data_IF_460804105597
#
_entry.id   IF_460804105597
#
_cell.length_a   1.000
_cell.length_b   1.000
_cell.length_c   1.000
_cell.angle_alpha   90.00
_cell.angle_beta   90.00
_cell.angle_gamma   90.00
#
_symmetry.space_group_name_H-M   'P 1'
#
loop_
_entity.id
_entity.type
_entity.pdbx_description
1 polymer ?
#
# COMPACT_ATOMS: atom_id res chain seq x y z
N UNK A 1 31.18 13.61 23.55
CA UNK A 1 30.02 12.74 24.57
C UNK A 1 29.07 12.14 24.05
N UNK A 2 28.91 10.67 24.02
CA UNK A 2 27.57 9.87 23.57
C UNK A 2 26.40 10.55 24.34
N UNK A 3 25.73 11.52 24.04
CA UNK A 3 24.28 11.68 24.97
C UNK A 3 23.15 10.70 24.90
N UNK A 4 23.60 9.19 24.09
CA UNK A 4 22.85 8.61 24.10
C UNK A 4 23.67 7.01 25.22
N UNK A 5 24.73 7.17 25.74
CA UNK A 5 25.56 6.67 27.33
C UNK A 5 25.04 7.06 28.80
N UNK A 6 24.14 8.19 28.41
CA UNK A 6 23.87 9.30 29.46
C UNK A 6 22.27 8.16 30.01
N UNK A 7 21.71 7.44 28.93
CA UNK A 7 21.15 6.83 29.23
C UNK A 7 21.00 5.40 29.79
N UNK A 8 20.02 5.20 31.25
CA UNK A 8 20.46 3.65 32.05
C UNK A 8 20.12 2.97 31.09
N UNK A 9 21.26 1.77 31.39
CA UNK A 9 21.22 0.22 30.58
C UNK A 9 21.74 0.65 29.15
N UNK A 10 22.55 2.05 28.36
CA UNK A 10 22.59 1.91 27.19
C UNK A 10 24.25 1.91 27.31
N UNK A 11 24.96 0.76 26.81
CA UNK A 11 26.11 0.41 26.99
C UNK A 11 26.90 1.02 25.26
N UNK A 12 28.28 1.64 25.16
CA UNK A 12 29.00 1.99 23.83
C UNK A 12 28.40 1.17 22.69
N UNK A 13 28.77 -0.04 22.56
CA UNK A 13 27.74 -1.06 21.38
C UNK A 13 26.71 -1.17 21.05
N UNK A 14 25.46 -0.71 22.25
CA UNK A 14 24.29 -0.42 21.91
C UNK A 14 23.89 1.29 21.28
N UNK A 15 24.82 1.57 22.22
CA UNK A 15 24.38 3.74 21.33
C UNK A 15 24.89 3.42 20.04
N UNK A 16 26.35 2.67 19.21
CA UNK A 16 26.65 2.57 18.10
C UNK A 16 25.65 2.02 17.29
N UNK A 17 24.87 1.14 17.86
CA UNK A 17 23.77 0.33 16.75
C UNK A 17 22.92 0.88 16.84
N UNK A 18 22.16 1.78 17.85
CA UNK A 18 20.97 2.82 17.99
C UNK A 18 21.43 3.89 16.54
N UNK A 19 22.65 4.19 16.74
CA UNK A 19 22.78 5.33 16.08
C UNK A 19 22.84 4.91 14.50
N UNK A 20 23.45 3.92 13.74
CA UNK A 20 23.83 3.39 12.86
C UNK A 20 21.95 2.72 12.27
N UNK A 21 21.69 2.19 13.38
CA UNK A 21 20.17 1.75 12.91
C UNK A 21 18.99 2.58 12.07
N UNK A 22 19.31 4.02 12.88
CA UNK A 22 18.05 4.97 13.01
C UNK A 22 18.71 5.88 12.26
N UNK A 23 19.89 6.07 11.80
CA UNK A 23 20.70 7.56 11.25
C UNK A 23 21.21 8.14 11.73
N UNK A 24 21.71 8.38 13.14
CA UNK A 24 22.47 8.81 13.45
C UNK A 24 21.90 9.29 15.27
N UNK A 25 22.73 10.07 15.67
CA UNK A 25 22.66 10.45 16.73
C UNK A 25 21.52 10.94 17.83
N UNK A 26 21.50 11.76 17.10
CA UNK A 26 20.19 12.67 17.32
C UNK A 26 18.81 11.98 16.84
N UNK A 27 19.00 10.90 15.87
CA UNK A 27 17.36 10.59 15.50
C UNK A 27 17.20 9.46 16.70
N UNK A 28 18.25 8.67 16.75
CA UNK A 28 18.20 7.98 18.35
C UNK A 28 17.57 8.51 19.39
N UNK A 29 18.29 9.21 19.86
CA UNK A 29 17.79 10.36 21.04
C UNK A 29 15.97 11.12 20.40
N UNK A 30 16.03 11.52 19.52
CA UNK A 30 14.22 11.73 18.83
C UNK A 30 13.82 10.66 19.14
N UNK A 31 13.69 9.32 18.86
CA UNK A 31 13.00 8.34 18.57
C UNK A 31 12.32 7.73 20.36
N UNK A 32 13.57 8.34 20.85
CA UNK A 32 13.84 8.30 22.45
C UNK A 32 12.93 8.69 23.37
N UNK A 33 13.08 9.68 23.03
CA UNK A 33 12.09 11.05 24.12
C UNK A 33 10.77 11.19 23.33
N UNK A 34 10.50 11.07 22.08
CA UNK A 34 9.16 10.89 21.12
C UNK A 34 8.39 8.97 21.61
N UNK A 35 9.42 8.45 22.31
CA UNK A 35 8.61 7.07 22.52
C UNK A 35 7.95 6.23 21.38
N UNK A 36 8.86 6.43 20.69
CA UNK A 36 9.08 5.26 19.14
C UNK A 36 9.36 4.00 19.38
N UNK A 37 9.39 3.04 20.08
CA UNK A 37 9.01 1.91 20.36
C UNK A 37 9.49 0.98 18.76
N UNK A 38 8.55 1.23 18.14
CA UNK A 38 8.69 0.32 16.96
C UNK A 38 10.08 0.42 16.34
N UNK A 39 10.50 1.82 15.66
CA UNK A 39 11.81 2.25 15.12
C UNK A 39 12.73 1.21 16.39
N UNK A 40 12.78 1.48 17.56
CA UNK A 40 13.71 0.93 18.32
C UNK A 40 13.56 -0.11 18.03
N UNK A 41 12.45 -1.51 17.95
CA UNK A 41 12.73 -2.57 18.48
C UNK A 41 13.24 -3.25 17.22
N UNK A 42 13.28 -2.41 15.68
CA UNK A 42 13.47 -2.92 14.34
C UNK A 42 15.12 -3.42 14.75
N UNK A 43 15.71 -2.19 15.42
CA UNK A 43 17.18 -2.62 15.80
C UNK A 43 17.27 -3.61 15.96
N UNK A 44 18.64 -4.32 15.30
CA UNK A 44 19.15 -6.41 15.73
C UNK A 44 20.03 -5.70 16.74
N UNK A 45 19.35 -7.00 17.51
CA UNK A 45 19.53 -6.98 19.13
C UNK A 45 18.97 -6.16 20.36
N UNK A 46 17.81 -5.78 19.66
CA UNK A 46 17.02 -4.38 20.61
C UNK A 46 15.27 -5.39 20.61
N UNK A 47 15.19 -6.09 21.65
CA UNK A 47 13.83 -6.78 21.82
C UNK A 47 13.42 -5.48 22.29
N UNK A 48 12.06 -5.80 22.06
CA UNK A 48 10.92 -4.96 22.69
C UNK A 48 10.33 -4.76 24.05
N UNK A 49 10.47 -5.52 24.78
CA UNK A 49 10.78 -5.44 25.93
C UNK A 49 11.78 -4.49 26.37
N UNK A 50 12.87 -4.54 26.04
CA UNK A 50 14.08 -3.66 25.85
C UNK A 50 14.35 -2.32 25.52
N UNK A 51 13.47 -2.17 24.45
CA UNK A 51 12.90 -0.83 24.04
C UNK A 51 11.74 -0.17 25.47
N UNK A 52 11.11 -1.15 25.54
CA UNK A 52 10.27 -0.19 26.35
C UNK A 52 10.98 -0.39 27.64
N UNK A 53 11.99 -0.95 28.49
CA UNK A 53 12.69 -0.59 29.44
C UNK A 53 13.45 0.79 29.44
N UNK A 54 14.65 0.83 28.21
CA UNK A 54 15.05 2.06 27.83
C UNK A 54 13.97 3.49 27.64
N UNK A 55 13.06 3.29 27.00
CA UNK A 55 12.43 4.21 27.09
C UNK A 55 12.06 4.76 28.41
N UNK A 56 11.58 3.79 29.46
CA UNK A 56 10.98 4.03 30.82
C UNK A 56 12.03 4.48 31.80
N UNK A 57 13.17 4.11 31.25
CA UNK A 57 14.12 4.88 32.77
C UNK A 57 14.65 6.11 31.98
N UNK A 58 14.40 5.81 31.02
CA UNK A 58 14.81 7.86 29.86
C UNK A 58 14.06 8.61 30.92
N UNK A 59 12.95 8.15 30.91
CA UNK A 59 11.10 8.88 31.69
C UNK A 59 11.33 9.30 32.60
N UNK A 60 12.50 8.31 33.92
CA UNK A 60 12.81 9.01 35.39
C UNK A 60 12.39 7.57 36.44
N UNK A 61 11.88 6.44 35.30
CA UNK A 61 11.01 4.81 35.90
C UNK A 61 10.05 4.98 36.54
N UNK A 62 9.43 3.95 37.31
CA UNK A 62 8.89 3.56 38.29
C UNK A 62 9.21 4.32 39.57
N UNK A 63 10.77 4.00 39.79
CA UNK A 63 11.21 4.19 40.81
C UNK A 63 10.74 6.13 41.60
N UNK A 64 10.38 6.59 40.83
CA UNK A 64 10.07 8.02 41.42
C UNK A 64 8.89 8.22 42.07
N UNK A 65 7.75 7.37 41.33
CA UNK A 65 6.31 7.47 41.88
C UNK A 65 6.18 6.43 42.76
N UNK A 66 6.18 5.13 42.52
CA UNK A 66 6.54 3.81 43.44
C UNK A 66 7.68 3.62 43.98
N UNK A 67 8.21 4.18 45.35
CA UNK A 67 9.25 3.99 46.27
C UNK A 67 9.56 2.94 46.40
N UNK A 68 8.37 1.99 46.62
CA UNK A 68 8.23 0.75 47.43
C UNK A 68 8.66 -0.70 46.08
N UNK A 69 9.19 -1.53 46.62
CA UNK A 69 8.99 -2.74 45.61
C UNK A 69 8.07 -3.15 45.84
N UNK A 70 6.88 -2.85 46.54
CA UNK A 70 5.50 -3.45 46.56
C UNK A 70 4.56 -2.57 45.71
N UNK A 71 4.47 -1.42 45.43
CA UNK A 71 4.02 -0.32 44.86
C UNK A 71 4.39 -0.64 43.16
N UNK A 72 5.89 -1.19 42.80
CA UNK A 72 6.32 -1.39 41.64
C UNK A 72 5.59 -2.88 41.16
N UNK A 73 5.83 -3.87 41.98
CA UNK A 73 4.42 -4.93 41.94
C UNK A 73 3.49 -4.82 41.44
N UNK A 74 2.48 -4.16 42.14
CA UNK A 74 1.12 -3.51 41.90
C UNK A 74 1.11 -3.23 40.46
N UNK A 75 1.57 -2.53 40.40
CA UNK A 75 1.81 -1.57 38.87
C UNK A 75 2.08 -2.06 37.75
N UNK A 76 2.94 -3.51 37.71
CA UNK A 76 3.08 -4.45 37.04
C UNK A 76 1.90 -5.40 36.94
N UNK A 77 1.47 -5.71 38.13
CA UNK A 77 0.14 -6.48 38.23
C UNK A 77 -0.99 -5.82 37.37
N UNK A 78 -1.34 -4.28 37.86
CA UNK A 78 -2.09 -3.82 37.14
C UNK A 78 -2.18 -3.62 35.52
N UNK A 79 -0.71 -3.63 34.58
CA UNK A 79 -0.51 -3.48 33.69
C UNK A 79 -0.66 -4.60 32.99
N UNK A 80 -1.03 -5.68 33.47
CA UNK A 80 -0.89 -7.27 33.14
C UNK A 80 -2.64 -7.21 33.14
N UNK A 81 -3.72 -6.88 34.16
CA UNK A 81 -4.75 -6.93 34.41
C UNK A 81 -5.76 -6.07 33.31
N UNK A 82 -5.13 -4.80 32.87
CA UNK A 82 -5.24 -4.17 32.05
C UNK A 82 -5.47 -4.73 30.74
N UNK A 83 -4.42 -5.30 30.07
CA UNK A 83 -3.32 -5.44 28.64
C UNK A 83 -4.53 -6.11 28.21
N UNK A 84 -5.42 -7.34 28.02
CA UNK A 84 -6.10 -7.88 27.46
C UNK A 84 -7.31 -7.23 27.25
N UNK A 85 -7.91 -5.94 27.27
CA UNK A 85 -8.78 -4.93 27.03
C UNK A 85 -8.26 -4.32 26.11
N UNK A 86 -7.31 -4.03 26.16
CA UNK A 86 -6.66 -3.38 24.83
C UNK A 86 -6.89 -4.33 23.80
N UNK A 87 -7.25 -3.34 22.29
CA UNK A 87 -7.96 -4.42 21.19
C UNK A 87 -6.58 -4.50 20.22
N UNK A 88 -5.72 -3.73 19.80
CA UNK A 88 -4.57 -3.16 19.13
C UNK A 88 -3.88 -3.59 20.14
N UNK A 89 -2.70 -4.22 19.10
CA UNK A 89 -1.14 -4.94 19.77
C UNK A 89 -0.17 -3.49 20.11
N UNK A 90 -0.37 -2.19 19.15
CA UNK A 90 0.92 -1.13 19.48
C UNK A 90 0.10 -0.46 20.71
N UNK A 91 -1.10 -1.27 21.49
CA UNK A 91 -1.40 -0.10 22.35
C UNK A 91 -1.47 -0.63 23.27
N UNK A 92 -1.15 -2.32 23.57
CA UNK A 92 -0.90 -3.36 24.54
C UNK A 92 0.37 -3.08 24.90
N UNK A 93 1.56 -2.42 23.91
CA UNK A 93 2.98 -1.85 23.95
C UNK A 93 3.20 -0.74 24.50
N UNK A 94 1.96 0.51 24.42
CA UNK A 94 1.92 1.40 24.76
C UNK A 94 1.75 1.47 26.32
N UNK A 95 0.94 0.77 26.18
CA UNK A 95 0.32 0.96 27.98
C UNK A 95 1.41 -0.03 29.12
N UNK A 96 2.28 -0.93 28.56
CA UNK A 96 3.39 -0.82 29.03
C UNK A 96 4.47 -0.07 29.42
N UNK A 97 4.53 1.10 28.81
CA UNK A 97 5.34 2.38 28.75
C UNK A 97 5.06 3.04 30.03
N UNK A 98 3.64 2.81 29.78
CA UNK A 98 2.69 3.90 31.57
C UNK A 98 3.82 3.79 32.73
N UNK A 99 4.12 4.79 33.13
CA UNK A 99 4.75 4.89 34.45
C UNK A 99 4.03 5.48 35.30
N UNK A 100 4.26 5.21 36.90
CA UNK A 100 3.22 5.94 37.07
C UNK A 100 3.73 7.21 37.71
N UNK A 101 3.29 8.61 37.58
CA UNK A 101 3.79 9.68 37.54
C UNK A 101 4.26 10.27 39.09
N UNK A 102 4.99 11.20 39.01
CA UNK A 102 5.14 11.83 40.61
C UNK A 102 4.19 12.92 40.18
N UNK A 103 3.92 14.05 41.80
CA UNK A 103 3.24 15.06 42.10
C UNK A 103 3.89 15.92 41.30
N UNK A 104 5.45 16.27 40.98
CA UNK A 104 5.66 17.55 39.86
C UNK A 104 5.05 17.13 38.37
N UNK A 105 4.50 16.29 38.12
CA UNK A 105 3.92 16.12 37.12
C UNK A 105 2.21 15.77 36.98
N UNK A 106 1.72 17.03 37.45
CA UNK A 106 0.72 17.21 37.58
C UNK A 106 -0.17 17.63 36.27
N UNK A 107 -0.01 18.45 35.35
CA UNK A 107 -0.45 18.95 33.99
C UNK A 107 -0.49 17.68 33.17
N UNK A 108 0.54 16.39 33.29
CA UNK A 108 0.52 15.44 32.51
C UNK A 108 -0.67 14.27 33.58
N UNK A 109 -0.52 14.31 34.59
CA UNK A 109 -1.52 13.45 35.44
C UNK A 109 -2.65 13.90 35.35
N UNK A 110 -3.44 15.33 35.23
CA UNK A 110 -4.64 15.86 34.73
C UNK A 110 -4.93 15.55 33.10
N UNK A 111 -4.46 16.02 32.55
CA UNK A 111 -3.99 14.70 31.09
C UNK A 111 -4.88 13.57 30.48
N UNK A 112 -4.15 12.91 31.40
CA UNK A 112 -4.66 11.64 31.73
C UNK A 112 -5.39 11.63 32.34
N UNK A 113 -6.12 11.91 33.16
CA UNK A 113 -7.38 12.08 33.58
C UNK A 113 -8.63 12.40 33.27
N UNK A 114 -8.08 13.30 32.34
CA UNK A 114 -9.16 13.77 31.25
C UNK A 114 -9.26 13.08 30.30
N UNK A 115 -8.04 12.21 29.36
CA UNK A 115 -8.06 11.26 28.37
C UNK A 115 -9.22 9.89 29.18
N UNK A 116 -8.67 9.68 30.36
CA UNK A 116 -9.49 8.14 30.94
C UNK A 116 -10.94 8.35 31.23
N UNK A 117 -11.57 9.97 31.46
CA UNK A 117 -12.45 10.38 32.01
C UNK A 117 -13.65 10.08 30.45
N UNK A 118 -12.81 10.77 29.43
CA UNK A 118 -13.47 10.67 28.48
C UNK A 118 -13.62 9.47 27.53
N UNK A 119 -12.62 8.84 27.58
CA UNK A 119 -13.37 7.16 27.39
C UNK A 119 -14.02 6.55 27.89
N UNK A 120 -14.00 6.99 29.30
CA UNK A 120 -15.25 5.97 30.34
C UNK A 120 -16.37 6.62 29.84
N UNK A 121 -16.62 7.60 29.32
CA UNK A 121 -18.09 8.55 29.16
C UNK A 121 -18.45 7.80 27.91
N UNK A 122 -17.27 7.14 26.61
CA UNK A 122 -17.68 7.04 25.65
C UNK A 122 -18.11 5.49 25.49
N UNK A 123 -17.34 4.62 26.17
CA UNK A 123 -17.61 3.28 26.49
C UNK A 123 -19.12 3.02 27.14
N UNK A 124 -19.64 3.94 27.98
CA UNK A 124 -20.83 4.07 28.78
C UNK A 124 -21.97 4.26 27.85
N UNK A 125 -21.63 5.43 27.16
CA UNK A 125 -22.95 5.86 26.29
C UNK A 125 -23.23 5.27 25.21
N UNK A 126 -22.15 4.84 24.47
CA UNK A 126 -21.90 4.29 23.12
C UNK A 126 -21.56 2.64 22.61
N UNK A 127 -22.15 1.52 23.70
CA UNK A 127 -21.51 0.46 23.31
C UNK A 127 -21.45 -0.09 22.39
N UNK A 128 -22.51 0.16 21.31
CA UNK A 128 -22.56 -0.43 20.15
C UNK A 128 -20.97 -0.05 19.48
N UNK A 129 -20.68 1.37 19.35
CA UNK A 129 -19.92 1.49 18.65
C UNK A 129 -18.11 1.37 19.32
N UNK A 130 -18.13 1.08 20.81
CA UNK A 130 -17.47 0.86 21.34
C UNK A 130 -16.93 -0.58 21.09
N UNK A 131 -17.87 -2.02 20.89
CA UNK A 131 -17.97 -3.14 20.09
C UNK A 131 -17.44 -2.84 18.42
N UNK A 132 -18.16 -2.11 17.84
CA UNK A 132 -17.25 -2.01 16.50
C UNK A 132 -15.94 -1.66 16.43
N UNK A 133 -15.89 -0.30 17.41
CA UNK A 133 -14.54 -0.05 17.18
C UNK A 133 -13.38 -1.05 17.84
N UNK A 134 -13.97 -2.12 18.86
CA UNK A 134 -12.97 -3.15 19.59
C UNK A 134 -12.42 -4.00 18.21
N UNK A 135 -13.27 -4.49 17.44
CA UNK A 135 -13.41 -5.44 16.05
C UNK A 135 -12.21 -4.55 14.86
N UNK A 136 -12.78 -3.53 14.91
CA UNK A 136 -11.34 -2.74 13.71
C UNK A 136 -9.93 -2.86 14.39
N UNK A 137 -9.84 -1.70 15.61
CA UNK A 137 -8.69 -1.46 16.16
C UNK A 137 -7.70 -2.86 16.09
N UNK A 138 -8.35 -4.07 16.16
CA UNK A 138 -7.39 -5.25 16.43
C UNK A 138 -6.58 -5.14 15.14
N UNK A 139 -6.83 -5.15 13.89
CA UNK A 139 -5.86 -5.03 12.42
C UNK A 139 -5.13 -3.56 12.41
N UNK A 140 -5.19 -2.83 13.50
CA UNK A 140 -4.22 -1.75 13.57
C UNK A 140 -2.85 -2.18 14.17
N UNK A 141 -1.94 -1.65 13.37
CA UNK A 141 -0.69 -1.83 13.58
C UNK A 141 0.35 -0.72 13.08
N UNK A 142 1.28 -0.30 13.79
CA UNK A 142 2.42 1.09 13.53
C UNK A 142 2.58 0.77 11.83
N UNK A 143 2.76 1.72 11.02
CA UNK A 143 2.82 1.56 9.33
C UNK A 143 4.30 0.91 9.26
N UNK A 144 5.17 -0.07 8.73
CA UNK A 144 5.79 -0.69 8.27
C UNK A 144 6.57 0.19 6.61
N UNK A 145 7.91 0.62 6.94
CA UNK A 145 8.80 0.74 5.86
C UNK A 145 8.77 -0.48 5.10
N UNK A 146 8.83 -0.85 3.47
CA UNK A 146 9.29 -1.78 2.93
C UNK A 146 10.57 -2.18 3.19
N UNK A 147 11.40 -2.51 3.78
CA UNK A 147 12.54 -3.15 3.78
C UNK A 147 12.96 -4.36 2.69
N UNK A 148 12.75 -4.09 1.50
CA UNK A 148 13.04 -5.26 0.41
C UNK A 148 13.75 -4.69 -0.88
N UNK A 149 14.57 -5.19 -1.32
CA UNK A 149 15.42 -5.05 -2.54
C UNK A 149 14.03 -4.90 -3.83
N UNK A 150 14.01 -4.21 -4.35
CA UNK A 150 13.45 -4.11 -5.71
C UNK A 150 14.54 -4.01 -6.86
N UNK A 151 13.97 -5.09 -8.01
CA UNK A 151 14.79 -5.48 -9.23
C UNK A 151 14.59 -3.88 -10.02
N UNK A 152 15.01 -2.46 -9.46
CA UNK A 152 15.29 -1.60 -10.36
C UNK A 152 16.62 -1.05 -10.41
N UNK A 153 17.28 -1.06 -11.48
CA UNK A 153 18.37 -0.58 -12.18
C UNK A 153 18.61 1.62 -11.53
N UNK A 154 19.05 1.71 -10.92
CA UNK A 154 19.15 3.48 -11.25
C UNK A 154 20.70 4.01 -11.25
N UNK A 155 20.57 4.55 -12.27
CA UNK A 155 21.41 5.22 -13.41
C UNK A 155 22.15 6.54 -12.96
N UNK A 156 23.12 6.63 -12.48
CA UNK A 156 23.65 7.99 -11.95
C UNK A 156 24.82 8.39 -12.89
N UNK A 157 25.10 9.87 -12.85
CA UNK A 157 26.25 10.09 -13.87
C UNK A 157 27.74 10.18 -12.81
N UNK A 158 27.76 10.72 -12.02
CA UNK A 158 28.94 10.86 -11.08
C UNK A 158 29.05 10.29 -9.57
N UNK A 159 30.32 9.97 -9.51
CA UNK A 159 30.33 9.11 -7.49
C UNK A 159 29.98 10.37 -6.68
N UNK A 160 29.78 11.88 -7.03
CA UNK A 160 29.26 12.40 -6.12
C UNK A 160 27.79 12.57 -6.18
N UNK A 161 27.26 12.19 -6.84
CA UNK A 161 25.49 12.24 -6.41
C UNK A 161 25.22 10.33 -5.79
N UNK A 162 26.36 9.24 -5.85
CA UNK A 162 26.10 8.65 -5.05
C UNK A 162 25.83 8.48 -3.67
N UNK A 163 26.86 9.50 -2.99
CA UNK A 163 26.81 10.12 -1.63
C UNK A 163 25.55 10.61 -1.31
N UNK A 164 24.35 11.20 -2.03
CA UNK A 164 23.31 11.86 -2.11
C UNK A 164 22.44 10.71 -2.30
N UNK A 165 22.68 9.45 -2.78
CA UNK A 165 22.13 7.98 -2.64
C UNK A 165 22.22 7.28 -1.82
N UNK A 166 23.08 7.11 -0.70
CA UNK A 166 22.77 6.17 0.25
C UNK A 166 22.32 5.48 1.05
N UNK A 167 20.65 6.07 1.66
CA UNK A 167 19.78 5.59 1.34
C UNK A 167 19.05 4.18 0.85
N UNK A 168 19.09 4.67 -0.52
CA UNK A 168 18.76 4.27 -1.55
C UNK A 168 19.04 2.80 -1.81
N UNK A 169 20.54 2.72 -2.11
CA UNK A 169 21.20 1.64 -2.24
C UNK A 169 20.88 0.50 -1.70
N UNK A 170 20.07 0.57 -0.47
CA UNK A 170 19.61 -0.71 0.48
C UNK A 170 18.48 -1.02 -0.56
N UNK A 171 17.73 -0.36 -1.70
CA UNK A 171 16.56 -0.43 -1.90
C UNK A 171 16.77 -0.88 -3.45
N UNK A 172 17.75 -0.47 -3.94
CA UNK A 172 18.09 -0.73 -5.39
C UNK A 172 19.55 -0.78 -5.95
N UNK A 173 19.78 -1.18 -7.00
CA UNK A 173 20.90 -1.61 -7.69
C UNK A 173 21.09 -0.01 -8.02
N UNK A 174 22.21 0.80 -7.80
CA UNK A 174 22.89 1.66 -8.48
C UNK A 174 23.93 1.63 -9.16
N UNK A 175 24.16 2.01 -10.48
CA UNK A 175 25.52 1.75 -11.21
C UNK A 175 25.41 3.25 -11.62
N UNK A 176 26.73 3.56 -11.51
CA UNK A 176 27.55 4.71 -11.87
C UNK A 176 27.76 4.92 -13.80
N UNK A 177 27.61 5.47 -14.45
CA UNK A 177 27.58 5.21 -15.76
C UNK A 177 29.24 5.27 -16.19
N UNK A 178 29.44 4.99 -17.22
CA UNK A 178 30.82 5.39 -17.87
C UNK A 178 30.56 6.99 -18.42
N UNK A 179 31.95 7.35 -18.94
CA UNK A 179 31.50 9.00 -19.87
C UNK A 179 31.31 8.34 -21.15
N UNK A 180 31.50 7.27 -21.90
CA UNK A 180 31.06 6.94 -23.23
C UNK A 180 29.44 6.07 -23.09
N UNK A 181 28.77 5.62 -21.85
CA UNK A 181 27.28 5.36 -22.06
C UNK A 181 26.68 6.00 -22.27
N UNK A 182 25.68 5.62 -22.64
CA UNK A 182 24.71 6.42 -23.08
C UNK A 182 23.11 5.59 -22.76
N UNK A 183 22.17 6.54 -22.87
CA UNK A 183 20.62 5.20 -22.06
C UNK A 183 20.59 4.39 -23.25
N UNK A 184 20.79 3.59 -24.46
CA UNK A 184 20.34 2.96 -24.99
C UNK A 184 21.85 1.79 -24.71
N UNK A 185 22.43 1.97 -23.86
CA UNK A 185 23.66 0.86 -23.31
C UNK A 185 22.30 0.36 -22.31
N UNK A 186 21.27 0.10 -21.72
CA UNK A 186 20.56 0.02 -20.96
C UNK A 186 18.95 -0.64 -21.32
N UNK A 187 19.04 -0.30 -22.85
CA UNK A 187 17.90 -0.62 -23.59
C UNK A 187 17.61 -1.90 -23.34
N UNK A 188 16.33 -2.81 -23.14
CA UNK A 188 16.24 -4.10 -22.83
C UNK A 188 16.19 -3.99 -21.02
N UNK A 189 16.57 -3.57 -20.34
CA UNK A 189 16.11 -3.27 -19.02
C UNK A 189 14.75 -2.80 -18.24
N UNK A 190 14.13 -3.51 -17.77
CA UNK A 190 12.52 -3.26 -17.80
C UNK A 190 12.06 -2.22 -17.20
N UNK A 191 12.70 -1.86 -15.80
CA UNK A 191 12.62 -0.89 -14.60
C UNK A 191 14.10 0.18 -14.80
N UNK A 192 14.18 0.87 -15.44
CA UNK A 192 15.63 1.88 -15.06
C UNK A 192 15.17 3.47 -14.34
N UNK A 193 15.70 3.87 -13.63
CA UNK A 193 15.76 5.32 -13.25
C UNK A 193 16.86 5.99 -13.46
N UNK A 194 16.55 6.83 -14.10
CA UNK A 194 17.84 7.58 -14.89
C UNK A 194 17.91 9.10 -14.13
N UNK A 195 19.43 9.39 -13.69
CA UNK A 195 19.34 10.38 -12.68
C UNK A 195 20.65 11.02 -13.63
N UNK A 196 20.37 12.76 -13.81
CA UNK A 196 21.10 13.21 -14.27
C UNK A 196 21.01 14.09 -16.22
N UNK A 197 21.74 14.32 -16.68
CA UNK A 197 21.60 14.75 -18.50
C UNK A 197 21.99 13.67 -19.08
N UNK A 198 21.64 13.76 -20.60
CA UNK A 198 21.69 12.56 -21.28
C UNK A 198 20.52 11.77 -21.14
N UNK A 199 19.08 12.11 -20.60
CA UNK A 199 18.08 11.28 -20.52
C UNK A 199 17.61 10.79 -22.35
N UNK A 200 16.76 9.72 -22.07
CA UNK A 200 15.99 9.53 -23.46
C UNK A 200 15.01 10.61 -24.26
N UNK A 201 14.90 10.49 -25.51
CA UNK A 201 14.02 11.74 -25.74
C UNK A 201 12.58 10.96 -26.02
N UNK A 202 12.82 9.85 -25.97
CA UNK A 202 11.27 9.17 -25.84
C UNK A 202 11.80 8.15 -24.65
N UNK A 203 10.73 7.87 -23.51
CA UNK A 203 10.93 7.53 -22.68
C UNK A 203 10.55 5.72 -22.72
N UNK A 204 11.04 4.74 -22.72
CA UNK A 204 10.99 3.36 -22.62
C UNK A 204 9.84 3.16 -21.69
N UNK A 205 8.92 2.24 -21.65
CA UNK A 205 8.07 2.19 -20.80
C UNK A 205 8.77 1.20 -19.71
N UNK A 206 8.07 1.87 -18.06
CA UNK A 206 8.49 1.17 -17.21
C UNK A 206 9.64 2.42 -16.55
N UNK A 207 10.30 3.03 -17.70
CA UNK A 207 11.60 4.09 -16.93
C UNK A 207 11.25 5.02 -16.24
N UNK A 208 11.88 5.84 -15.64
CA UNK A 208 11.62 7.08 -15.36
C UNK A 208 12.90 8.25 -15.00
N UNK A 209 12.81 9.73 -14.94
CA UNK A 209 13.74 10.78 -14.70
C UNK A 209 13.91 10.94 -13.26
N UNK A 210 14.52 10.98 -12.86
CA UNK A 210 14.86 11.68 -11.48
C UNK A 210 16.14 12.43 -11.33
N UNK A 211 15.86 13.15 -10.18
CA UNK A 211 16.55 14.57 -9.83
C UNK A 211 17.15 13.25 -7.98
N UNK A 212 18.82 14.31 -7.98
CA UNK A 212 19.61 13.50 -6.80
C UNK A 212 18.80 13.53 -5.59
N UNK A 213 17.91 14.19 -5.51
CA UNK A 213 16.70 14.93 -4.51
C UNK A 213 15.84 14.85 -4.21
N UNK A 214 14.99 14.09 -5.46
CA UNK A 214 13.53 13.46 -5.35
C UNK A 214 13.21 12.30 -4.27
N UNK A 215 12.44 12.47 -4.13
CA UNK A 215 11.66 11.52 -2.94
C UNK A 215 12.23 9.91 -3.45
N UNK A 216 12.51 9.11 -2.72
CA UNK A 216 12.76 7.58 -2.69
C UNK A 216 11.34 6.75 -3.32
N UNK A 217 9.83 7.21 -3.03
CA UNK A 217 9.06 6.87 -4.26
C UNK A 217 9.33 7.23 -4.99
N UNK A 218 9.27 8.50 -6.05
CA UNK A 218 9.74 8.27 -7.08
C UNK A 218 10.85 7.72 -7.90
N UNK A 219 11.74 7.76 -7.43
CA UNK A 219 12.94 7.22 -7.34
C UNK A 219 12.81 5.70 -7.73
N UNK A 220 12.05 4.80 -7.15
CA UNK A 220 11.82 3.52 -6.76
C UNK A 220 9.98 3.58 -6.50
N UNK A 221 9.32 3.63 -7.53
CA UNK A 221 7.91 3.83 -7.41
C UNK A 221 7.35 2.34 -6.71
N UNK A 222 7.67 1.24 -7.30
CA UNK A 222 7.42 0.08 -6.71
C UNK A 222 7.79 -0.05 -4.71
N UNK A 223 8.14 0.52 -3.84
CA UNK A 223 8.39 0.82 -2.59
C UNK A 223 6.89 1.37 -2.21
N UNK A 224 6.47 2.21 -3.00
CA UNK A 224 4.78 2.56 -2.53
C UNK A 224 3.77 1.09 -2.95
N UNK A 225 3.56 0.51 -3.59
CA UNK A 225 3.35 -1.04 -4.10
C UNK A 225 3.70 -1.44 -3.01
N UNK A 226 4.65 -1.82 -2.86
CA UNK A 226 5.09 -2.63 -1.26
C UNK A 226 4.88 -1.86 0.18
N UNK A 227 4.10 -0.73 0.23
CA UNK A 227 4.30 -0.22 1.66
C UNK A 227 2.27 -0.36 1.37
N UNK A 228 1.82 -0.10 0.65
CA UNK A 228 0.43 -0.93 0.32
C UNK A 228 0.30 -2.05 0.90
N UNK A 229 0.48 -2.98 0.33
CA UNK A 229 1.25 -4.48 0.95
C UNK A 229 1.37 -4.80 2.33
N UNK A 230 2.55 -4.38 2.60
CA UNK A 230 2.50 -4.69 4.15
C UNK A 230 1.91 -3.82 4.78
N UNK A 231 1.08 -3.16 4.73
CA UNK A 231 -0.10 -2.12 5.44
C UNK A 231 -0.75 -2.44 5.42
N UNK A 232 -1.85 -3.24 4.30
CA UNK A 232 -3.03 -3.31 3.65
C UNK A 232 -4.22 -3.63 4.73
N UNK A 233 -3.84 -4.28 5.93
CA UNK A 233 -5.00 -4.66 7.39
C UNK A 233 -5.16 -3.41 7.73
N UNK A 234 -3.92 -2.20 8.19
CA UNK A 234 -4.04 -1.11 8.68
C UNK A 234 -4.95 -0.15 8.01
N UNK A 235 -4.42 -0.01 6.59
CA UNK A 235 -5.11 1.06 5.98
C UNK A 235 -6.90 0.59 5.72
N UNK A 236 -6.99 -0.75 5.58
CA UNK A 236 -8.65 -0.87 5.58
C UNK A 236 -9.06 -0.72 7.04
N UNK A 237 -8.55 -1.13 7.82
CA UNK A 237 -8.64 -0.90 9.05
C UNK A 237 -9.15 1.04 9.26
N UNK A 238 -8.54 1.48 9.23
CA UNK A 238 -8.79 2.91 8.66
C UNK A 238 -9.38 3.34 7.76
N UNK A 239 -9.73 2.79 6.94
CA UNK A 239 -11.02 3.25 6.29
C UNK A 239 -12.24 3.05 6.86
N UNK A 240 -12.09 1.52 7.41
CA UNK A 240 -13.53 1.18 8.11
C UNK A 240 -13.44 1.82 9.26
N UNK A 241 -13.12 2.66 10.24
CA UNK A 241 -13.23 3.49 11.02
C UNK A 241 -13.50 5.09 11.03
N UNK A 242 -12.87 5.47 9.18
CA UNK A 242 -14.04 6.33 8.95
C UNK A 242 -15.61 6.54 8.74
N UNK A 243 -15.95 5.15 8.35
CA UNK A 243 -17.36 4.68 8.28
C UNK A 243 -17.93 4.71 9.59
N UNK A 244 -17.43 4.48 10.59
CA UNK A 244 -17.91 4.71 12.09
C UNK A 244 -18.14 5.23 12.86
N UNK A 245 -19.96 5.15 12.71
CA UNK A 245 -20.26 6.29 13.47
C UNK A 245 -19.97 6.48 15.15
N UNK A 246 -19.28 6.84 15.78
CA UNK A 246 -18.45 7.34 17.06
C UNK A 246 -19.64 8.08 17.89
N UNK A 247 -20.42 8.52 17.51
CA UNK A 247 -21.21 9.45 18.02
C UNK A 247 -21.08 10.76 18.11
N UNK A 248 -21.76 12.07 19.05
CA UNK A 248 -20.82 13.54 19.23
C UNK A 248 -20.63 13.29 20.54
N UNK A 249 -19.03 13.12 20.80
CA UNK A 249 -18.45 13.05 21.38
C UNK A 249 -16.80 13.14 21.45
N UNK A 250 -15.72 13.65 22.81
CA UNK A 250 -14.58 13.98 22.72
C UNK A 250 -13.77 12.99 21.84
N UNK A 251 -14.02 12.32 22.05
CA UNK A 251 -13.52 10.38 21.21
C UNK A 251 -13.96 10.20 19.65
N UNK A 252 -14.90 10.67 19.39
CA UNK A 252 -15.65 10.82 18.10
C UNK A 252 -14.59 12.27 17.16
N UNK A 253 -14.68 13.15 17.52
CA UNK A 253 -14.36 14.60 16.91
C UNK A 253 -12.96 14.50 17.14
N UNK A 254 -11.89 13.62 18.37
CA UNK A 254 -10.86 13.18 17.98
C UNK A 254 -10.55 12.29 16.85
N UNK A 255 -10.82 11.24 16.99
CA UNK A 255 -10.92 10.48 15.51
C UNK A 255 -11.06 10.95 14.55
N UNK A 256 -12.52 11.94 14.06
CA UNK A 256 -12.52 12.50 12.94
C UNK A 256 -11.84 13.78 12.36
N UNK A 257 -10.93 13.75 13.67
CA UNK A 257 -9.74 15.23 13.30
C UNK A 257 -8.29 14.13 12.66
N UNK A 258 -8.22 13.10 13.14
CA UNK A 258 -7.12 12.21 13.14
C UNK A 258 -7.40 11.30 11.34
N UNK A 259 -8.54 11.51 11.31
CA UNK A 259 -8.78 10.93 10.13
C UNK A 259 -9.21 12.40 8.67
N UNK A 260 -9.75 13.44 9.19
CA UNK A 260 -9.82 14.46 8.09
C UNK A 260 -8.06 14.23 6.99
N UNK A 261 -8.66 14.73 5.76
CA UNK A 261 -8.00 14.62 4.82
C UNK A 261 -7.16 13.52 4.61
N UNK A 262 -7.61 11.93 4.96
CA UNK A 262 -7.75 10.92 4.04
C UNK A 262 -8.10 10.28 3.32
N UNK A 263 -9.27 11.46 2.79
CA UNK A 263 -10.72 10.53 1.80
C UNK A 263 -9.76 10.14 0.19
N UNK A 264 -8.71 9.91 0.06
CA UNK A 264 -8.42 9.27 -0.97
C UNK A 264 -7.67 8.39 -0.75
N UNK A 265 -7.81 7.74 0.61
CA UNK A 265 -7.15 6.52 1.20
C UNK A 265 -7.62 5.32 0.31
N UNK A 266 -9.22 5.31 0.02
CA UNK A 266 -9.79 3.98 -0.34
C UNK A 266 -9.12 4.10 -1.55
N UNK A 267 -9.13 5.36 -2.79
CA UNK A 267 -8.77 4.97 -3.99
C UNK A 267 -6.87 4.31 -3.98
N UNK A 268 -6.29 4.81 -2.88
CA UNK A 268 -4.78 4.43 -2.71
C UNK A 268 -4.95 2.44 -2.35
N UNK A 269 -5.71 2.03 -2.37
CA UNK A 269 -5.96 0.71 -1.67
C UNK A 269 -6.77 -0.26 -2.80
N UNK A 270 -7.75 0.87 -3.75
CA UNK A 270 -8.34 -0.17 -4.58
C UNK A 270 -7.58 -0.79 -5.87
N UNK A 271 -7.87 -1.76 -6.63
CA UNK A 271 -7.33 -1.97 -7.63
C UNK A 271 -8.28 -1.38 -8.87
N UNK A 272 -7.49 -0.40 -9.72
CA UNK A 272 -8.95 0.20 -10.39
C UNK A 272 -9.29 -0.79 -11.35
N UNK A 273 -10.67 -0.64 -11.25
CA UNK A 273 -11.37 -1.60 -12.85
C UNK A 273 -10.65 -1.59 -13.97
N UNK A 274 -10.60 -0.60 -14.40
CA UNK A 274 -9.95 -0.43 -15.98
C UNK A 274 -8.56 -1.27 -15.66
N UNK A 275 -7.99 -1.31 -15.00
CA UNK A 275 -6.47 -2.12 -14.71
C UNK A 275 -7.21 -3.56 -15.57
N UNK A 276 -8.25 -4.29 -15.44
CA UNK A 276 -8.42 -5.55 -15.58
C UNK A 276 -9.03 -5.63 -17.24
N UNK A 277 -9.98 -4.76 -17.67
CA UNK A 277 -10.45 -4.90 -18.28
C UNK A 277 -9.47 -4.53 -20.13
N UNK A 278 -8.03 -4.18 -19.77
CA UNK A 278 -7.08 -4.18 -20.89
C UNK A 278 -6.62 -5.39 -21.11
N UNK A 279 -6.76 -6.05 -19.28
CA UNK A 279 -6.24 -7.59 -19.75
C UNK A 279 -6.86 -8.47 -20.22
N UNK A 280 -7.84 -8.18 -20.00
CA UNK A 280 -9.05 -9.34 -20.48
C UNK A 280 -9.42 -9.09 -22.06
N UNK A 281 -9.16 -7.98 -22.45
CA UNK A 281 -9.02 -7.96 -23.92
C UNK A 281 -7.87 -8.64 -24.51
N UNK A 282 -6.70 -8.78 -23.97
CA UNK A 282 -5.39 -9.27 -24.33
C UNK A 282 -5.81 -10.46 -24.28
N UNK A 283 -5.96 -11.16 -23.54
CA UNK A 283 -6.20 -12.68 -23.17
C UNK A 283 -7.60 -13.18 -23.52
N UNK A 284 -8.42 -13.07 -24.58
CA UNK A 284 -9.77 -13.05 -25.37
C UNK A 284 -9.30 -12.82 -26.38
N UNK A 285 -8.37 -11.97 -27.31
CA UNK A 285 -7.99 -11.48 -28.14
C UNK A 285 -7.81 -12.98 -29.46
N UNK A 286 -7.55 -13.89 -28.64
CA UNK A 286 -7.17 -15.19 -29.72
C UNK A 286 -8.31 -16.13 -30.04
N UNK A 287 -9.14 -15.98 -28.96
CA UNK A 287 -10.91 -16.61 -29.12
C UNK A 287 -11.52 -15.96 -29.96
N UNK A 288 -11.41 -14.59 -29.58
CA UNK A 288 -12.59 -13.85 -30.48
C UNK A 288 -11.82 -13.68 -32.03
N UNK A 289 -10.28 -13.80 -32.86
CA UNK A 289 -10.05 -13.94 -33.76
C UNK A 289 -10.41 -15.34 -34.65
N UNK A 290 -10.30 -16.22 -33.50
CA UNK A 290 -10.94 -17.64 -34.24
C UNK A 290 -12.21 -17.86 -34.20
N UNK A 291 -12.91 -17.25 -33.27
CA UNK A 291 -14.57 -16.70 -33.50
C UNK A 291 -14.81 -16.16 -34.92
N UNK A 292 -14.43 -14.94 -35.35
CA UNK A 292 -14.21 -14.37 -36.53
C UNK A 292 -14.00 -14.88 -37.41
N UNK A 293 -12.70 -16.27 -37.69
CA UNK A 293 -12.31 -16.81 -38.30
C UNK A 293 -13.81 -18.02 -38.89
N UNK A 294 -13.83 -18.75 -38.18
CA UNK A 294 -14.68 -19.54 -38.19
C UNK A 294 -16.12 -18.69 -38.53
N UNK A 295 -16.80 -17.54 -38.28
CA UNK A 295 -18.15 -17.37 -38.68
C UNK A 295 -17.79 -16.24 -40.13
N UNK A 296 -16.43 -15.96 -40.33
CA UNK A 296 -16.35 -15.78 -41.47
C UNK A 296 -16.16 -17.00 -42.82
N UNK A 297 -15.93 -17.80 -42.43
CA UNK A 297 -15.99 -19.08 -43.32
C UNK A 297 -17.04 -19.79 -43.29
N UNK A 298 -18.22 -19.88 -42.19
CA UNK A 298 -19.61 -20.18 -42.51
C UNK A 298 -20.58 -19.52 -43.64
N UNK A 299 -20.22 -17.56 -43.18
CA UNK A 299 -20.84 -16.87 -43.99
C UNK A 299 -20.22 -17.22 -45.48
N UNK A 300 -19.15 -17.49 -46.23
CA UNK A 300 -18.73 -17.53 -47.35
C UNK A 300 -19.48 -19.18 -47.83
N UNK A 301 -19.52 -19.82 -46.56
CA UNK A 301 -20.36 -21.41 -46.91
C UNK A 301 -21.48 -21.04 -47.55
N UNK A 302 -22.26 -20.51 -46.52
CA UNK A 302 -23.75 -20.17 -47.10
C UNK A 302 -24.03 -19.04 -47.74
N UNK A 303 -23.13 -18.56 -48.45
CA UNK A 303 -23.44 -17.73 -49.30
C UNK A 303 -22.89 -18.11 -51.07
N UNK A 304 -22.08 -19.28 -50.86
CA UNK A 304 -21.89 -20.41 -51.67
C UNK A 304 -23.02 -21.51 -52.23
N UNK A 305 -23.55 -21.71 -51.37
CA UNK A 305 -24.86 -22.79 -50.94
C UNK A 305 -25.96 -21.92 -51.32
N UNK A 306 -26.18 -20.80 -51.53
CA UNK A 306 -27.01 -19.85 -51.82
C UNK A 306 -26.78 -19.54 -53.64
N UNK A 307 -25.88 -19.38 -54.08
CA UNK A 307 -25.57 -19.06 -55.27
C UNK A 307 -25.34 -20.49 -55.96
N UNK A 308 -27.01 -21.13 -56.40
CA UNK A 308 -26.93 -22.30 -57.15
C UNK A 308 -26.82 -21.93 -58.19
N UNK A 309 -25.10 -22.42 -59.02
CA UNK A 309 -24.81 -22.17 -60.09
C UNK A 309 -25.53 -23.23 -61.04
N UNK A 310 -26.43 -22.55 -61.66
CA UNK A 310 -27.12 -23.18 -62.65
C UNK A 310 -26.22 -23.54 -63.76
N UNK A 311 -25.47 -24.67 -63.99
CA UNK A 311 -24.36 -24.88 -64.59
C UNK A 311 -25.31 -25.85 -65.88
N UNK A 312 -25.28 -24.91 -67.37
CA UNK A 312 -25.71 -25.72 -68.82
C UNK A 312 -24.67 -26.80 -69.07
N UNK A 313 -25.63 -28.10 -69.38
CA UNK A 313 -25.07 -29.59 -69.72
C UNK A 313 -23.54 -29.44 -71.01
N UNK A 314 -23.96 -27.94 -72.02
CA UNK A 314 -22.53 -27.52 -72.50
C UNK A 314 -22.02 -26.65 -71.84
N UNK A 315 -21.81 -26.46 -71.31
CA UNK A 315 -20.79 -25.40 -70.43
C UNK A 315 -20.26 -26.41 -69.67
N UNK A 316 -20.79 -27.04 -68.76
CA UNK A 316 -20.03 -28.61 -67.93
C UNK A 316 -19.30 -29.68 -68.54
N UNK A 317 -18.78 -29.46 -69.79
CA UNK A 317 -18.50 -30.15 -70.76
C UNK A 317 -16.88 -29.03 -71.34
N UNK A 318 -16.99 -27.42 -71.66
CA UNK A 318 -15.87 -27.11 -71.50
C UNK A 318 -15.24 -27.02 -70.11
N UNK A 319 -15.75 -27.03 -69.28
CA UNK A 319 -15.03 -26.73 -67.99
C UNK A 319 -14.32 -28.10 -67.18
N UNK A 320 -14.66 -29.23 -67.93
CA UNK A 320 -13.68 -30.11 -67.78
C UNK A 320 -12.30 -30.30 -68.69
N UNK A 321 -12.77 -30.03 -69.46
CA UNK A 321 -11.21 -29.50 -70.50
C UNK A 321 -10.48 -27.89 -69.71
N UNK A 322 -11.17 -27.38 -69.34
CA UNK A 322 -10.27 -26.43 -68.50
C UNK A 322 -10.84 -25.78 -66.92
N UNK A 323 -10.39 -26.77 -66.04
CA UNK A 323 -10.39 -26.40 -64.87
C UNK A 323 -10.77 -25.04 -63.90
N UNK A 324 -9.13 -24.34 -65.01
CA UNK A 324 -8.97 -23.06 -64.16
C UNK A 324 -10.15 -22.08 -64.59
N UNK A 325 -11.20 -21.77 -65.68
CA UNK A 325 -12.25 -21.57 -66.20
C UNK A 325 -13.64 -21.35 -64.93
N UNK A 326 -13.75 -22.85 -65.03
CA UNK A 326 -14.60 -22.86 -63.63
C UNK A 326 -14.07 -22.22 -62.55
N UNK A 327 -12.98 -22.45 -61.62
CA UNK A 327 -12.67 -21.86 -60.57
C UNK A 327 -12.49 -20.55 -60.53
N UNK A 328 -12.59 -19.44 -61.97
CA UNK A 328 -12.27 -18.36 -62.25
C UNK A 328 -13.80 -17.74 -61.95
N UNK A 329 -14.50 -18.00 -62.60
CA UNK A 329 -16.09 -18.14 -62.76
C UNK A 329 -16.83 -17.57 -61.39
N UNK A 330 -16.39 -18.99 -60.59
CA UNK A 330 -17.36 -19.06 -59.39
C UNK A 330 -16.60 -18.24 -57.91
N UNK A 331 -14.81 -17.81 -58.43
CA UNK A 331 -14.34 -17.01 -57.88
C UNK A 331 -14.90 -15.77 -57.83
N UNK A 332 -15.50 -15.06 -59.25
CA UNK A 332 -15.90 -13.83 -59.45
C UNK A 332 -17.23 -13.84 -59.11
N UNK A 333 -18.25 -14.94 -58.88
CA UNK A 333 -19.63 -14.83 -58.23
C UNK A 333 -19.74 -14.89 -56.99
N UNK A 334 -18.58 -15.33 -56.75
CA UNK A 334 -19.03 -15.24 -55.17
C UNK A 334 -17.72 -14.60 -54.38
N UNK A 335 -16.91 -13.55 -55.47
CA UNK A 335 -16.18 -12.66 -54.58
C UNK A 335 -16.68 -11.61 -54.33
N UNK A 336 -17.95 -10.91 -54.17
CA UNK A 336 -18.54 -9.67 -53.31
C UNK A 336 -18.96 -9.91 -52.27
N UNK A 337 -19.76 -11.85 -52.20
CA UNK A 337 -19.94 -12.53 -50.69
C UNK A 337 -18.69 -13.17 -50.08
N UNK A 338 -17.28 -13.13 -50.54
CA UNK A 338 -16.33 -13.43 -49.65
C UNK A 338 -16.00 -11.58 -49.18
N UNK A 339 -16.21 -10.48 -50.21
CA UNK A 339 -15.70 -9.40 -49.30
C UNK A 339 -16.43 -8.84 -48.71
N UNK A 340 -17.32 -8.86 -48.96
CA UNK A 340 -18.41 -8.69 -47.95
C UNK A 340 -18.54 -9.23 -46.40
N UNK A 341 -18.17 -10.43 -46.44
CA UNK A 341 -17.90 -11.83 -45.33
C UNK A 341 -16.52 -11.26 -44.08
N UNK A 342 -15.61 -10.83 -45.30
CA UNK A 342 -14.87 -10.14 -44.93
C UNK A 342 -14.59 -9.05 -44.19
N UNK A 343 -15.44 -8.07 -44.70
CA UNK A 343 -15.71 -6.61 -44.23
C UNK A 343 -16.21 -6.67 -42.90
N UNK A 344 -17.49 -8.07 -42.64
CA UNK A 344 -18.18 -8.48 -41.48
C UNK A 344 -17.37 -8.92 -40.36
N UNK A 345 -16.42 -9.47 -41.03
CA UNK A 345 -15.08 -10.40 -39.71
C UNK A 345 -14.68 -9.17 -38.99
N UNK A 346 -13.92 -8.06 -40.16
CA UNK A 346 -12.94 -7.10 -39.75
C UNK A 346 -14.28 -6.03 -39.25
N UNK A 347 -15.36 -5.91 -39.61
CA UNK A 347 -16.03 -4.90 -38.37
C UNK A 347 -16.47 -5.42 -37.20
N UNK A 348 -16.41 -6.92 -37.25
CA UNK A 348 -16.43 -7.53 -35.49
C UNK A 348 -15.22 -7.48 -34.86
N UNK A 349 -13.73 -7.36 -35.41
CA UNK A 349 -12.61 -7.30 -34.51
C UNK A 349 -12.45 -6.05 -34.07
N UNK A 350 -12.68 -4.45 -34.86
CA UNK A 350 -12.82 -2.98 -34.68
C UNK A 350 -13.76 -2.57 -33.65
N UNK A 351 -15.03 -3.62 -33.62
CA UNK A 351 -15.94 -3.48 -32.14
C UNK A 351 -15.12 -3.89 -31.20
N UNK A 352 -14.44 -5.00 -30.63
CA UNK A 352 -13.57 -6.15 -30.09
C UNK A 352 -12.87 -5.03 -29.88
N UNK A 353 -12.15 -4.20 -30.46
CA UNK A 353 -10.94 -3.14 -30.29
C UNK A 353 -11.24 -1.75 -29.71
N UNK A 354 -12.48 -1.65 -30.00
CA UNK A 354 -13.35 -0.05 -29.98
C UNK A 354 -12.66 0.33 -28.38
N UNK A 355 -13.39 -0.26 -27.57
CA UNK A 355 -12.98 0.12 -25.91
C UNK A 355 -11.50 0.67 -25.36
N UNK A 356 -11.29 0.26 -26.23
CA UNK A 356 -9.31 0.09 -25.78
C UNK A 356 -8.60 1.27 -26.84
N UNK A 357 -9.21 1.47 -27.83
CA UNK A 357 -9.28 2.58 -29.19
C UNK A 357 -8.09 2.07 -29.86
N UNK A 358 -8.04 1.01 -30.23
CA UNK A 358 -7.42 -0.11 -31.27
C UNK A 358 -7.75 0.27 -32.68
N UNK A 359 -7.25 0.46 -33.91
CA UNK A 359 -8.14 0.50 -34.67
C UNK A 359 -7.64 -0.76 -35.72
N UNK A 360 -8.97 -1.40 -35.92
CA UNK A 360 -8.39 -3.17 -36.76
C UNK A 360 -7.53 -2.21 -37.72
N UNK A 361 -6.38 -3.25 -38.85
CA UNK A 361 -5.88 -2.86 -39.91
C UNK A 361 -6.75 -2.88 -41.08
N UNK A 362 -6.54 -2.70 -42.03
CA UNK A 362 -7.01 -2.69 -43.58
C UNK A 362 -6.89 -4.13 -43.73
N UNK A 363 -5.76 -4.66 -44.03
CA UNK A 363 -5.30 -5.56 -44.14
C UNK A 363 -4.97 -6.86 -42.90
N UNK A 364 -6.12 -6.91 -42.50
CA UNK A 364 -6.19 -8.12 -41.89
C UNK A 364 -6.16 -9.64 -42.09
N UNK A 365 -6.14 -9.87 -42.76
CA UNK A 365 -6.67 -11.37 -43.32
C UNK A 365 -5.22 -11.58 -44.66
N UNK A 366 -4.90 -13.06 -44.41
CA UNK A 366 -3.74 -13.23 -44.89
C UNK A 366 -4.62 -13.90 -46.17
N UNK A 367 -5.60 -14.99 -46.13
CA UNK A 367 -6.67 -15.96 -47.16
C UNK A 367 -7.84 -15.49 -46.79
N UNK A 368 -8.37 -15.67 -47.82
CA UNK A 368 -10.05 -15.17 -48.04
C UNK A 368 -10.56 -16.18 -47.25
N UNK A 369 -10.36 -18.01 -48.20
CA UNK A 369 -11.39 -19.27 -48.14
C UNK A 369 -9.61 -19.83 -47.83
N UNK A 370 -9.75 -20.76 -46.88
CA UNK A 370 -10.26 -20.89 -45.23
C UNK A 370 -9.47 -19.72 -44.90
N UNK A 371 -10.65 -18.65 -44.54
CA UNK A 371 -10.55 -17.42 -43.85
C UNK A 371 -9.21 -17.80 -42.42
N UNK A 372 -7.91 -16.48 -42.61
CA UNK A 372 -6.99 -16.81 -42.30
C UNK A 372 -6.73 -15.05 -42.03
N UNK A 373 -6.42 -14.64 -40.59
CA UNK A 373 -5.65 -13.90 -39.91
C UNK A 373 -4.25 -13.62 -40.63
N UNK A 374 -4.01 -12.15 -41.07
CA UNK A 374 -2.35 -12.21 -40.76
C UNK A 374 -1.71 -12.12 -39.81
N UNK A 375 -0.69 -13.03 -39.57
CA UNK A 375 0.20 -13.11 -38.16
C UNK A 375 1.13 -11.83 -38.44
N UNK A 376 1.52 -11.04 -38.82
CA UNK A 376 2.12 -9.95 -39.03
C UNK A 376 1.27 -8.37 -38.32
N UNK A 377 -0.22 -8.55 -38.92
CA UNK A 377 -1.40 -8.13 -38.10
C UNK A 377 -1.44 -8.25 -37.11
N UNK A 378 -1.89 -9.62 -36.54
CA UNK A 378 -2.14 -9.36 -35.38
C UNK A 378 -0.56 -9.76 -34.26
N UNK A 379 0.35 -9.82 -34.74
CA UNK A 379 1.51 -9.47 -33.84
C UNK A 379 1.42 -7.88 -33.71
N UNK A 380 1.29 -7.26 -34.70
CA UNK A 380 1.23 -5.47 -34.40
C UNK A 380 0.22 -4.98 -33.22
N UNK A 381 -1.19 -5.69 -33.56
CA UNK A 381 -2.03 -5.56 -32.11
C UNK A 381 -1.84 -5.78 -31.24
N UNK A 382 -1.39 -6.93 -30.84
CA UNK A 382 -0.93 -7.82 -29.61
C UNK A 382 0.81 -6.68 -28.60
N UNK A 383 1.66 -5.87 -29.66
CA UNK A 383 2.21 -5.50 -29.06
C UNK A 383 1.41 -3.95 -28.96
N UNK A 384 0.68 -3.50 -29.61
CA UNK A 384 -0.41 -2.61 -29.36
C UNK A 384 -1.11 -2.48 -27.97
N UNK A 385 -1.43 -3.95 -27.87
CA UNK A 385 -2.37 -3.67 -26.30
C UNK A 385 -1.28 -3.71 -25.28
N UNK A 386 -0.09 -4.67 -25.59
CA UNK A 386 1.07 -4.50 -24.81
C UNK A 386 1.67 -3.22 -23.91
N UNK A 387 2.03 -2.56 -25.26
CA UNK A 387 2.49 -1.25 -24.96
C UNK A 387 0.94 0.22 -23.94
N UNK A 388 -0.33 -0.50 -24.59
CA UNK A 388 -1.08 0.39 -23.41
C UNK A 388 -1.58 -0.31 -22.14
N UNK A 389 -0.90 -1.82 -21.96
CA UNK A 389 -1.30 -2.55 -20.81
C UNK A 389 -0.23 -1.53 -20.15
N UNK A 390 1.31 -1.45 -20.44
CA UNK A 390 2.24 -0.83 -19.86
C UNK A 390 1.91 0.26 -19.44
N UNK A 391 1.52 1.39 -20.10
CA UNK A 391 1.29 2.78 -20.05
C UNK A 391 0.36 2.73 -19.32
N UNK A 392 -0.61 2.40 -19.20
CA UNK A 392 -1.65 2.05 -18.12
C UNK A 392 -1.70 2.05 -16.14
N UNK A 393 -0.35 0.73 -16.63
CA UNK A 393 0.11 0.82 -15.31
C UNK A 393 1.03 1.52 -14.70
N UNK A 394 1.84 2.21 -15.37
CA UNK A 394 2.81 3.28 -15.15
C UNK A 394 1.54 4.59 -14.77
N UNK A 395 0.68 4.43 -15.09
CA UNK A 395 -0.19 5.68 -15.09
C UNK A 395 -0.70 5.46 -13.09
N UNK A 396 -1.11 4.55 -13.42
CA UNK A 396 -1.98 3.87 -12.05
C UNK A 396 -0.78 4.35 -10.91
N UNK A 397 0.49 3.51 -10.78
CA UNK A 397 1.48 3.43 -10.07
C UNK A 397 2.23 5.03 -9.94
N UNK A 398 2.65 5.93 -10.70
CA UNK A 398 2.52 6.92 -10.74
C UNK A 398 1.27 7.75 -9.92
N UNK A 399 0.03 7.91 -10.04
CA UNK A 399 -0.90 8.32 -9.29
C UNK A 399 -1.26 7.89 -7.95
N UNK A 400 -0.37 6.84 -7.55
CA UNK A 400 -0.65 5.66 -5.77
C UNK A 400 1.20 6.27 -5.48
N UNK A 401 1.69 6.45 -6.16
CA UNK A 401 3.21 7.48 -5.51
C UNK A 401 2.78 8.58 -5.37
N UNK A 402 2.24 9.35 -5.94
CA UNK A 402 1.52 10.42 -5.76
C UNK A 402 0.94 10.70 -4.38
N UNK A 403 -0.07 10.25 -4.32
CA UNK A 403 -1.43 9.59 -3.11
C UNK A 403 -0.13 9.73 -2.05
N UNK A 404 0.44 8.20 -1.82
CA UNK A 404 1.54 7.84 -1.07
C UNK A 404 2.55 8.88 -0.53
N UNK A 405 2.94 9.17 -1.65
CA UNK A 405 3.83 10.79 -0.99
C UNK A 405 3.07 12.05 -0.27
N UNK A 406 1.91 12.34 -0.42
CA UNK A 406 1.08 13.27 0.04
C UNK A 406 0.42 13.09 1.46
N UNK A 407 0.12 11.33 1.32
CA UNK A 407 -1.16 11.12 2.61
C UNK A 407 0.53 10.21 3.96
N UNK A 408 1.37 9.90 3.53
CA UNK A 408 2.49 9.18 4.65
C UNK A 408 3.03 9.29 5.62
N UNK A 409 3.21 10.81 5.94
CA UNK A 409 2.90 11.55 7.26
C UNK A 409 2.21 11.76 7.51
N UNK A 410 1.09 12.11 6.72
CA UNK A 410 -0.27 12.28 7.79
C UNK A 410 -1.07 11.19 7.99
N UNK A 411 -1.33 9.78 7.59
CA UNK A 411 -1.39 8.38 7.81
C UNK A 411 -0.72 8.00 8.96
N UNK A 412 0.48 8.10 9.02
CA UNK A 412 1.81 7.94 10.41
C UNK A 412 1.14 8.35 11.62
N UNK A 413 0.64 10.01 11.53
CA UNK A 413 0.05 10.52 12.65
C UNK A 413 -0.92 9.92 12.90
N UNK A 414 -2.15 9.49 11.82
CA UNK A 414 -3.79 9.32 12.22
C UNK A 414 -3.38 7.61 13.14
N UNK A 415 -2.55 6.77 12.61
CA UNK A 415 -2.21 5.57 13.37
C UNK A 415 -1.93 5.84 14.16
N UNK A 416 -0.76 6.37 14.50
CA UNK A 416 -0.52 6.81 16.22
C UNK A 416 -1.36 7.58 16.73
N UNK A 417 -2.18 8.51 16.32
CA UNK A 417 -3.62 8.73 17.02
C UNK A 417 -4.44 7.92 17.86
N UNK A 418 -4.84 6.98 16.67
CA UNK A 418 -5.54 5.98 16.38
C UNK A 418 -5.33 4.61 17.79
N UNK A 419 -3.83 4.51 17.64
CA UNK A 419 -3.21 4.17 18.38
C UNK A 419 -3.58 4.12 20.31
N UNK A 420 -3.21 5.57 20.31
CA UNK A 420 -3.73 5.94 21.41
C UNK A 420 -4.98 6.19 21.80
N UNK A 421 -5.86 6.44 21.46
CA UNK A 421 -7.48 6.37 21.41
C UNK A 421 -7.52 5.20 21.35
N UNK A 422 -7.30 4.19 20.91
CA UNK A 422 -7.51 2.56 21.59
C UNK A 422 -6.95 2.03 22.92
N UNK A 423 -6.08 2.38 23.44
CA UNK A 423 -5.00 2.73 24.53
C UNK A 423 -6.42 3.24 25.59
N UNK A 424 -6.84 4.13 25.83
CA UNK A 424 -7.86 4.83 26.69
C UNK A 424 -9.17 3.97 26.47
N UNK A 425 -9.35 3.88 25.21
CA UNK A 425 -10.69 2.99 25.53
C UNK A 425 -10.56 1.72 26.21
N UNK A 426 -9.48 0.79 25.69
CA UNK A 426 -9.03 -0.03 26.63
C UNK A 426 -9.18 -0.53 28.23
N UNK A 427 -8.25 0.84 28.54
CA UNK A 427 -8.34 1.17 29.92
C UNK A 427 -9.94 1.70 30.72
N UNK A 428 -10.43 2.51 29.82
CA UNK A 428 -12.05 2.54 29.96
C UNK A 428 -12.51 1.55 30.38
N UNK A 429 -12.81 0.21 29.30
CA UNK A 429 -13.62 -1.06 29.00
C UNK A 429 -13.57 -1.69 30.59
N UNK A 430 -11.62 -2.26 30.50
CA UNK A 430 -11.43 -2.41 32.18
C UNK A 430 -11.88 -1.95 33.41
N UNK A 431 -11.87 -0.64 33.43
CA UNK A 431 -12.74 0.57 34.66
C UNK A 431 -13.89 -0.07 34.65
N UNK A 432 -14.48 -0.35 33.35
CA UNK A 432 -15.92 -0.83 33.43
C UNK A 432 -16.23 -1.81 34.14
N UNK A 433 -15.65 -3.14 33.80
CA UNK A 433 -15.37 -4.38 34.50
C UNK A 433 -15.41 -4.31 35.25
N UNK A 434 -14.23 -3.43 36.14
CA UNK A 434 -13.73 -3.70 36.96
C UNK A 434 -14.42 -2.92 38.25
N UNK A 435 -15.10 -2.14 37.97
CA UNK A 435 -16.36 -1.09 38.49
C UNK A 435 -15.25 0.17 38.86
N UNK A 436 -14.48 0.56 38.41
CA UNK A 436 -13.62 1.64 39.41
C UNK A 436 -13.65 2.92 39.29
N UNK A 437 -13.60 4.03 40.50
CA UNK A 437 -13.72 5.06 39.82
C UNK A 437 -12.79 5.78 39.99
N UNK A 438 -12.33 7.11 38.98
CA UNK A 438 -11.76 7.80 39.11
C UNK A 438 -11.34 8.36 40.19
N UNK A 439 -10.14 8.42 41.17
CA UNK A 439 -9.79 9.18 42.42
C UNK A 439 -9.88 10.63 42.39
N UNK A 440 -10.44 11.38 43.55
CA UNK A 440 -10.16 12.84 43.34
C UNK A 440 -9.03 12.86 43.83
N UNK A 441 -8.14 14.11 43.51
CA UNK A 441 -6.67 14.64 44.01
C UNK A 441 -6.97 15.51 44.95
N UNK A 442 -6.65 15.15 45.51
CA UNK A 442 -6.67 16.73 47.17
C UNK A 442 -5.58 17.21 47.66
N UNK A 443 -5.56 18.57 47.58
CA UNK A 443 -4.38 19.35 47.22
C UNK A 443 -3.41 19.67 49.17
N UNK A 444 -4.22 18.87 50.13
CA UNK A 444 -4.34 19.02 51.28
C UNK A 444 -2.88 18.43 51.34
N UNK A 445 -1.70 19.44 52.51
CA UNK A 445 -0.73 18.79 52.67
C UNK A 445 -0.45 17.89 53.96
N UNK A 446 -1.50 17.19 54.24
CA UNK A 446 -1.51 16.22 55.16
C UNK A 446 -2.07 14.30 54.39
N UNK A 447 -1.23 13.89 54.49
CA UNK A 447 -1.50 12.47 53.98
C UNK A 447 -2.71 11.78 54.37
N UNK A 448 -3.55 11.52 53.98
CA UNK A 448 -4.99 10.06 54.51
C UNK A 448 -4.09 9.07 54.48
N UNK A 449 -3.20 8.85 54.02
CA UNK A 449 -2.45 7.61 53.58
C UNK A 449 -0.87 7.57 54.83
N UNK A 450 -0.53 7.73 56.31
CA UNK A 450 0.73 7.44 56.85
C UNK A 450 0.17 5.77 57.24
N UNK A 451 0.99 5.00 56.19
CA UNK A 451 1.97 4.28 56.52
C UNK A 451 2.63 3.55 57.10
N UNK A 452 2.09 3.58 58.71
CA UNK A 452 2.92 2.98 59.39
C UNK A 452 2.04 2.70 61.00
N UNK A 453 1.92 1.39 60.80
CA UNK A 453 1.26 0.64 61.64
C UNK A 453 -0.29 1.06 62.29
N UNK A 454 -1.18 0.77 61.72
CA UNK A 454 -2.63 0.93 62.38
C UNK A 454 -2.96 2.18 62.39
N UNK A 455 -4.42 2.35 62.11
CA UNK A 455 -5.73 1.47 62.93
C UNK A 455 -6.48 2.06 61.81
N UNK A 456 -7.51 1.10 61.25
CA UNK A 456 -8.56 0.81 60.20
C UNK A 456 -9.81 1.78 60.96
N UNK A 457 -10.14 2.74 60.35
CA UNK A 457 -11.74 3.40 61.37
C UNK A 457 -12.69 3.07 59.95
N UNK A 458 -13.59 2.59 60.22
CA UNK A 458 -15.12 2.29 59.12
C UNK A 458 -14.93 2.28 57.85
N UNK A 459 -15.08 1.51 57.65
CA UNK A 459 -16.44 1.49 55.95
C UNK A 459 -17.76 1.92 56.02
N UNK A 460 -18.10 2.99 55.76
CA UNK A 460 -19.31 2.59 55.02
C UNK A 460 -19.21 3.39 54.06
#
# INVERSE_FOLDING_TARGET
MNDLMLIPGVGESLAKKLADGLGGESEAIRAIREKDIASLSEIDGISLDRAIRMVSEFSGGVENAARNKDGQKLHKAMIHDIEPFISSSPGKRKLRILQPLSVDSMEEINDRRNRVSEAISFVSKYPEATENWVRIAKSISPLKRANVKIDRLIVVQNSDELEHLEAVEKFARIVVRESRETWRDYEGIPRVTWIGPNQPTDMPPGWRICSSGDSLWEMIPELSLRFIESNYKTLFAMTQLRELEIGPCRIGERVNNALDGLDKLESMITREASENAIEEVRDSLWTEVKNIQSSVDDLIVAATQEHRLSLDGSEMLSYYADSSGLQNRLKYEVSESIEFALEEGRGRLEKFLSPIGIKAPIDCFQSDYPCLFDKTALASIEEEIDLLISMKKDEILRKRVQLAILLSDKLNKSVSEIIDVDLWIGIARWSKERRCNLPKIINDSSPSCKIRGYVIHSWR
#
